data_IF_208867650581
#
_entry.id   IF_208867650581
#
_cell.length_a   1.000
_cell.length_b   1.000
_cell.length_c   1.000
_cell.angle_alpha   90.00
_cell.angle_beta   90.00
_cell.angle_gamma   90.00
#
_symmetry.space_group_name_H-M   'P 1'
#
loop_
_entity.id
_entity.type
_entity.pdbx_description
1 polymer ?
#
# COMPACT_ATOMS: atom_id res chain seq x y z
N UNK A 1 -6.54 -59.73 -23.95
CA UNK A 1 -5.57 -59.15 -23.87
C UNK A 1 -6.19 -57.52 -23.50
N UNK A 2 -6.70 -56.80 -22.50
CA UNK A 2 -7.13 -55.90 -22.24
C UNK A 2 -6.40 -55.55 -20.52
N UNK A 3 -5.36 -55.45 -20.50
CA UNK A 3 -4.66 -55.50 -19.54
C UNK A 3 -2.98 -54.91 -19.57
N UNK A 4 -2.96 -53.42 -20.41
CA UNK A 4 -2.00 -52.83 -20.67
C UNK A 4 -1.89 -51.29 -21.30
N UNK A 5 -3.36 -50.75 -21.08
CA UNK A 5 -3.40 -49.09 -21.31
C UNK A 5 -3.59 -48.49 -20.34
N UNK A 6 -3.33 -48.99 -19.21
CA UNK A 6 -3.91 -48.30 -17.98
C UNK A 6 -2.70 -47.65 -17.00
N UNK A 7 -1.17 -48.00 -16.96
CA UNK A 7 -0.47 -47.70 -16.44
C UNK A 7 -0.06 -46.50 -16.70
N UNK A 8 0.16 -45.61 -18.31
CA UNK A 8 0.76 -44.41 -18.23
C UNK A 8 0.25 -43.36 -18.12
N UNK A 9 -1.27 -43.12 -17.67
CA UNK A 9 -1.54 -42.10 -17.49
C UNK A 9 -1.24 -41.58 -15.38
N UNK A 10 -0.88 -42.58 -14.93
CA UNK A 10 -0.55 -42.34 -13.71
C UNK A 10 1.05 -41.36 -13.03
N UNK A 11 1.54 -41.39 -14.37
CA UNK A 11 2.69 -40.45 -14.16
C UNK A 11 2.79 -39.21 -14.44
N UNK A 12 1.72 -38.37 -15.09
CA UNK A 12 1.60 -37.26 -15.49
C UNK A 12 1.16 -36.43 -13.78
N UNK A 13 1.01 -36.79 -13.09
CA UNK A 13 0.60 -35.87 -11.56
C UNK A 13 1.96 -35.65 -10.79
N UNK A 14 2.78 -35.46 -11.08
CA UNK A 14 4.15 -35.71 -10.15
C UNK A 14 5.03 -34.21 -10.50
N UNK A 15 4.59 -33.44 -11.70
CA UNK A 15 5.63 -32.65 -11.76
C UNK A 15 4.93 -30.96 -11.95
N UNK A 16 4.02 -30.37 -10.97
CA UNK A 16 3.66 -29.34 -10.38
C UNK A 16 4.95 -29.41 -9.21
N UNK A 17 5.97 -29.06 -9.45
CA UNK A 17 7.08 -28.57 -8.53
C UNK A 17 6.20 -26.83 -8.44
N UNK A 18 5.64 -27.16 -7.44
CA UNK A 18 5.21 -25.95 -6.69
C UNK A 18 6.71 -25.36 -6.32
N UNK A 19 6.58 -24.23 -6.77
CA UNK A 19 8.07 -23.19 -6.53
C UNK A 19 6.92 -22.90 -5.27
N UNK A 20 7.79 -23.24 -4.33
CA UNK A 20 7.69 -22.67 -3.17
C UNK A 20 8.37 -20.94 -3.27
N UNK A 21 7.30 -20.23 -3.90
CA UNK A 21 8.05 -18.82 -3.83
C UNK A 21 7.13 -18.89 -2.06
N UNK A 22 8.30 -19.17 -1.16
CA UNK A 22 7.73 -19.12 0.59
C UNK A 22 7.78 -17.29 0.13
N UNK A 23 6.95 -16.54 -0.54
CA UNK A 23 6.62 -15.12 -0.27
C UNK A 23 7.06 -14.90 1.44
N UNK A 24 7.55 -13.83 1.55
CA UNK A 24 7.90 -13.48 3.63
C UNK A 24 6.62 -14.00 3.96
N UNK A 25 7.32 -14.37 5.54
CA UNK A 25 5.91 -15.14 5.98
C UNK A 25 5.72 -14.08 6.91
N UNK A 26 4.53 -13.76 6.93
CA UNK A 26 3.83 -12.26 7.34
C UNK A 26 4.81 -11.81 9.66
N UNK A 27 4.79 -13.38 9.82
CA UNK A 27 6.14 -12.71 10.90
C UNK A 27 7.05 -12.43 10.69
N UNK A 28 7.89 -11.91 10.06
CA UNK A 28 9.48 -11.85 9.23
C UNK A 28 9.19 -9.76 9.72
N UNK A 29 8.15 -9.42 9.41
CA UNK A 29 7.56 -8.15 9.50
C UNK A 29 7.07 -7.24 11.32
N UNK A 30 7.81 -8.08 12.26
CA UNK A 30 7.39 -8.02 13.91
C UNK A 30 7.27 -6.26 14.00
N UNK A 31 8.39 -5.65 13.05
CA UNK A 31 8.55 -4.13 13.24
C UNK A 31 8.02 -3.13 12.42
N UNK A 32 7.09 -2.92 12.56
CA UNK A 32 6.24 -1.62 11.75
C UNK A 32 6.45 -0.02 12.07
N UNK A 33 7.95 0.11 10.59
CA UNK A 33 8.60 1.24 11.12
C UNK A 33 7.88 2.12 9.77
N UNK A 34 7.47 3.37 10.08
CA UNK A 34 6.78 4.18 9.63
C UNK A 34 7.28 5.75 9.80
N UNK A 35 7.61 6.54 9.06
CA UNK A 35 7.75 8.18 9.50
C UNK A 35 6.48 8.83 10.05
N UNK A 36 6.82 9.54 11.36
CA UNK A 36 5.60 10.14 11.57
C UNK A 36 5.45 11.53 10.97
N UNK A 37 4.52 11.92 10.78
CA UNK A 37 3.86 12.97 10.05
C UNK A 37 2.47 14.06 10.68
N UNK A 38 2.67 15.07 10.36
CA UNK A 38 1.28 16.16 11.02
C UNK A 38 0.69 16.62 9.76
N UNK A 39 -0.30 16.70 9.50
CA UNK A 39 -1.55 17.16 8.48
C UNK A 39 -1.23 18.83 9.09
N UNK A 40 -0.46 19.65 8.04
CA UNK A 40 -0.69 20.90 8.21
C UNK A 40 -1.26 22.03 7.72
N UNK A 41 -2.13 21.31 5.96
CA UNK A 41 -3.23 21.94 5.60
C UNK A 41 -3.70 20.23 4.66
N UNK A 42 -4.77 20.92 4.02
CA UNK A 42 -5.16 19.68 3.03
C UNK A 42 -6.37 20.05 2.14
N UNK A 43 -6.57 19.52 1.11
CA UNK A 43 -7.45 20.19 0.10
C UNK A 43 -8.24 19.35 -0.73
N UNK A 44 -9.18 18.98 -0.97
CA UNK A 44 -10.11 17.81 -1.80
C UNK A 44 -9.89 18.39 -3.29
N UNK A 45 -9.97 17.31 -4.07
CA UNK A 45 -9.72 17.43 -5.33
C UNK A 45 -10.70 16.60 -6.83
N UNK A 46 -11.44 16.70 -7.19
CA UNK A 46 -11.86 15.55 -8.31
C UNK A 46 -10.95 14.38 -8.66
N UNK A 47 -10.66 13.52 -7.88
CA UNK A 47 -10.13 11.72 -8.12
C UNK A 47 -8.77 12.62 -7.25
N UNK A 48 -8.90 13.06 -6.56
CA UNK A 48 -7.41 13.26 -5.40
C UNK A 48 -7.93 14.14 -4.30
N UNK A 49 -6.54 14.28 -3.64
CA UNK A 49 -6.39 15.19 -2.59
C UNK A 49 -5.31 15.47 -2.33
N UNK A 50 -4.58 16.95 -1.72
CA UNK A 50 -3.50 17.22 -1.21
C UNK A 50 -3.26 17.19 0.24
N UNK A 51 -1.87 16.82 0.69
CA UNK A 51 -1.76 16.93 2.16
C UNK A 51 -0.58 17.93 1.77
N UNK A 52 -0.52 18.71 3.20
CA UNK A 52 0.73 19.41 3.46
C UNK A 52 1.04 18.48 4.95
N UNK A 53 2.64 18.07 4.72
CA UNK A 53 2.81 17.19 5.80
C UNK A 53 4.43 18.18 6.28
N UNK A 54 5.72 17.47 6.92
CA UNK A 54 6.60 17.64 7.39
C UNK A 54 7.62 17.48 6.33
N UNK A 55 7.31 16.55 5.37
CA UNK A 55 8.26 16.31 4.60
C UNK A 55 6.72 16.13 2.92
N UNK A 56 8.02 16.31 1.97
CA UNK A 56 6.96 15.85 0.44
C UNK A 56 7.83 15.07 -0.08
N UNK A 57 6.86 13.72 -0.67
CA UNK A 57 7.42 12.40 -0.88
C UNK A 57 7.38 12.32 -2.24
N UNK A 58 8.25 12.65 -3.04
CA UNK A 58 7.84 12.26 -4.48
C UNK A 58 8.25 10.72 -4.52
N UNK A 59 7.22 10.03 -5.38
CA UNK A 59 7.62 8.79 -5.80
C UNK A 59 8.58 8.62 -6.75
N UNK A 60 9.56 7.23 -6.80
CA UNK A 60 10.47 6.99 -7.91
C UNK A 60 9.17 6.27 -8.58
N UNK A 61 8.86 7.07 -9.63
CA UNK A 61 8.37 6.08 -10.66
C UNK A 61 8.55 5.57 -12.00
N UNK A 62 9.38 4.85 -12.30
CA UNK A 62 10.25 4.20 -13.70
C UNK A 62 9.13 3.67 -14.28
N UNK A 63 9.00 4.58 -15.64
CA UNK A 63 7.89 4.06 -16.60
C UNK A 63 7.76 2.87 -16.60
N UNK A 64 8.65 1.92 -17.24
CA UNK A 64 8.37 0.36 -17.00
C UNK A 64 8.75 -0.95 -15.84
N UNK A 65 8.80 -0.21 -14.44
CA UNK A 65 9.14 -1.04 -13.68
C UNK A 65 8.07 -1.32 -12.82
N UNK A 66 8.14 -2.79 -12.46
CA UNK A 66 6.81 -3.38 -11.45
C UNK A 66 7.39 -3.25 -10.45
N UNK A 67 8.59 -2.05 -9.76
CA UNK A 67 9.26 -2.09 -8.32
C UNK A 67 9.18 -0.19 -8.82
N UNK A 68 7.72 0.25 -8.28
CA UNK A 68 7.84 1.77 -7.96
C UNK A 68 8.09 2.07 -6.65
N UNK A 69 8.37 2.76 -5.99
CA UNK A 69 8.87 3.29 -4.58
C UNK A 69 7.96 3.92 -4.56
N UNK A 70 6.56 3.96 -3.76
CA UNK A 70 5.60 4.48 -3.66
C UNK A 70 5.30 4.95 -2.40
N UNK A 71 5.47 5.73 -1.60
CA UNK A 71 4.69 6.00 -0.41
C UNK A 71 3.67 5.99 0.72
N UNK A 72 3.09 5.17 0.61
CA UNK A 72 1.79 4.34 1.57
C UNK A 72 1.75 5.68 2.66
N UNK A 73 0.43 5.55 3.29
CA UNK A 73 0.03 6.43 3.96
C UNK A 73 -1.15 5.94 4.63
N UNK A 74 -1.33 6.14 5.96
CA UNK A 74 -2.49 6.08 7.13
C UNK A 74 -2.60 7.53 7.76
N UNK A 75 -3.82 7.50 8.05
CA UNK A 75 -4.68 8.94 9.01
C UNK A 75 -4.24 7.87 10.44
N UNK A 76 -3.60 8.46 11.05
CA UNK A 76 -3.87 8.15 13.03
C UNK A 76 -5.31 9.17 13.26
N UNK A 77 -6.13 8.27 12.90
CA UNK A 77 -7.57 9.07 12.95
C UNK A 77 -8.47 7.68 12.94
N UNK A 78 -9.43 7.14 14.37
CA UNK A 78 -10.28 6.48 14.57
C UNK A 78 -11.18 6.08 13.42
N UNK A 79 -11.57 7.35 12.62
CA UNK A 79 -12.52 7.37 11.88
C UNK A 79 -12.05 6.89 10.02
N UNK A 80 -10.73 6.96 9.97
CA UNK A 80 -10.24 6.30 8.71
C UNK A 80 -9.26 5.61 9.27
N UNK A 81 -9.05 4.30 7.83
CA UNK A 81 -8.43 3.14 8.46
C UNK A 81 -8.09 2.78 7.08
N UNK A 82 -8.16 3.64 5.74
CA UNK A 82 -8.48 3.31 4.57
C UNK A 82 -6.74 3.78 4.15
N UNK A 83 -6.08 2.84 3.08
CA UNK A 83 -4.82 2.74 2.89
C UNK A 83 -4.60 3.78 1.66
N UNK A 84 -3.76 4.71 1.73
CA UNK A 84 -3.95 5.75 0.75
C UNK A 84 -2.41 5.53 0.26
N UNK A 85 -2.27 5.97 -1.18
CA UNK A 85 -0.87 6.28 -1.85
C UNK A 85 -0.48 7.65 -2.19
N UNK A 86 0.64 8.24 -1.89
CA UNK A 86 1.43 9.44 -2.72
C UNK A 86 1.72 9.41 -4.19
N UNK A 87 1.38 9.92 -4.96
CA UNK A 87 1.32 9.59 -6.66
C UNK A 87 2.17 10.89 -7.24
N UNK A 88 2.59 11.68 -6.12
CA UNK A 88 3.01 13.32 -6.64
C UNK A 88 3.54 13.90 -5.84
N UNK A 89 4.42 15.06 -5.52
CA UNK A 89 4.81 15.43 -4.39
C UNK A 89 5.67 16.99 -4.62
N UNK A 90 5.40 18.15 -4.17
CA UNK A 90 5.74 19.03 -4.27
C UNK A 90 6.61 19.67 -2.92
N UNK A 91 8.30 18.97 -3.20
CA UNK A 91 9.00 19.03 -2.15
C UNK A 91 9.56 20.14 -1.29
N UNK A 92 9.26 21.33 -1.89
CA UNK A 92 9.53 22.57 -1.95
C UNK A 92 8.39 23.10 -0.89
N UNK A 93 6.98 22.34 -0.99
CA UNK A 93 6.03 23.03 -0.34
C UNK A 93 5.41 22.10 0.57
N UNK A 94 6.35 20.96 0.65
CA UNK A 94 5.59 19.74 1.20
C UNK A 94 4.47 19.19 1.01
N UNK A 95 3.47 19.76 -0.05
CA UNK A 95 2.48 19.17 -0.29
C UNK A 95 2.43 17.81 -1.18
N UNK A 96 1.64 17.08 -1.02
CA UNK A 96 1.55 15.44 -1.53
C UNK A 96 0.09 15.42 -1.91
N UNK A 97 0.47 14.49 -3.72
CA UNK A 97 -1.02 14.79 -3.96
C UNK A 97 -0.86 13.15 -3.87
N UNK A 98 -2.46 12.68 -3.02
CA UNK A 98 -2.71 11.43 -2.61
C UNK A 98 -4.09 10.79 -3.41
N UNK A 99 -3.97 9.76 -3.46
CA UNK A 99 -5.34 8.89 -3.80
C UNK A 99 -5.85 7.80 -2.86
N UNK A 100 -6.96 7.56 -2.79
CA UNK A 100 -7.24 6.11 -2.28
C UNK A 100 -6.89 4.94 -3.01
N UNK A 101 -6.07 3.83 -2.00
CA UNK A 101 -5.75 2.68 -3.02
C UNK A 101 -6.45 1.68 -2.64
N UNK A 102 -7.23 1.35 -1.54
CA UNK A 102 -7.67 0.15 -1.10
C UNK A 102 -9.19 0.57 -1.25
N UNK A 103 -10.12 -0.54 -1.13
CA UNK A 103 -11.90 -0.43 -1.10
C UNK A 103 -12.55 0.73 0.38
N UNK A 104 -11.29 0.53 1.14
CA UNK A 104 -11.72 1.08 2.56
C UNK A 104 -11.59 2.55 1.74
N UNK A 105 -10.49 2.94 2.03
CA UNK A 105 -10.05 4.19 1.51
C UNK A 105 -11.24 4.93 0.47
N UNK A 106 -11.16 3.94 -0.77
CA UNK A 106 -12.21 4.31 -1.71
C UNK A 106 -13.40 5.24 -1.10
N UNK A 107 -14.03 4.44 0.09
CA UNK A 107 -15.21 4.72 0.16
C UNK A 107 -15.30 5.58 1.76
N UNK A 108 -13.98 6.02 2.03
CA UNK A 108 -13.82 7.03 3.13
C UNK A 108 -13.65 8.51 1.96
N UNK A 109 -13.19 8.23 1.07
CA UNK A 109 -13.11 9.29 -0.27
C UNK A 109 -14.63 9.81 -0.83
N UNK A 110 -15.05 11.24 -0.83
CA UNK A 110 -14.66 12.12 0.50
C UNK A 110 -14.78 12.25 1.60
N UNK A 111 -13.41 12.90 2.84
CA UNK A 111 -13.64 12.24 3.88
C UNK A 111 -14.67 13.34 4.50
N UNK A 112 -15.25 12.72 5.24
CA UNK A 112 -16.51 14.17 6.19
C UNK A 112 -15.88 14.22 7.12
N UNK A 113 -14.44 14.26 7.63
CA UNK A 113 -13.51 14.69 8.55
C UNK A 113 -12.77 16.18 8.94
N UNK A 114 -12.89 16.80 9.62
CA UNK A 114 -11.67 17.55 9.51
C UNK A 114 -9.91 16.76 9.71
N UNK A 115 -8.95 16.71 8.88
CA UNK A 115 -7.67 16.29 9.21
C UNK A 115 -6.93 17.18 9.29
N UNK A 116 -7.11 18.72 9.30
CA UNK A 116 -6.21 19.45 10.19
C UNK A 116 -5.64 19.24 11.45
N UNK A 117 -4.27 19.50 11.69
CA UNK A 117 -3.37 18.87 12.53
C UNK A 117 -3.61 17.95 13.01
N UNK A 118 -4.33 16.68 12.50
CA UNK A 118 -3.95 15.14 12.10
C UNK A 118 -2.90 14.34 12.37
N UNK A 119 -2.50 13.38 12.73
CA UNK A 119 -1.14 12.84 12.37
C UNK A 119 -1.71 11.73 11.03
N UNK A 120 -0.65 11.20 10.48
CA UNK A 120 -0.25 10.41 9.37
C UNK A 120 0.78 9.62 9.68
N UNK A 121 0.82 8.25 9.32
CA UNK A 121 2.26 7.23 8.87
C UNK A 121 2.42 7.00 7.19
N UNK A 122 3.62 7.44 7.01
CA UNK A 122 3.91 7.21 6.23
C UNK A 122 4.99 6.07 6.27
N UNK A 123 4.48 5.19 5.19
CA UNK A 123 5.00 4.05 4.97
C UNK A 123 5.66 3.61 3.76
N UNK A 124 6.75 3.03 4.00
CA UNK A 124 7.64 2.55 2.13
C UNK A 124 7.06 1.27 1.65
N UNK A 125 6.74 0.66 2.24
CA UNK A 125 6.31 -0.86 1.86
C UNK A 125 4.70 -0.81 1.77
N UNK A 126 3.89 -1.63 0.95
CA UNK A 126 2.89 -1.48 0.98
C UNK A 126 2.33 -2.79 1.75
N UNK A 127 2.63 -4.09 1.71
CA UNK A 127 2.80 -5.26 2.92
C UNK A 127 2.96 -4.80 4.32
N UNK A 128 3.80 -3.98 5.04
CA UNK A 128 3.66 -3.71 5.83
C UNK A 128 2.61 -2.63 6.24
N UNK A 129 2.36 -1.75 5.26
CA UNK A 129 0.62 -0.91 5.69
C UNK A 129 -0.25 -1.72 5.57
N UNK A 130 -0.37 -2.68 5.06
CA UNK A 130 -1.57 -3.70 5.15
C UNK A 130 -1.51 -4.00 6.12
N UNK A 131 -0.28 -4.42 6.61
CA UNK A 131 -0.55 -5.15 8.51
C UNK A 131 -0.12 -4.27 9.69
N UNK A 132 0.40 -3.11 9.15
CA UNK A 132 0.74 -2.12 10.75
C UNK A 132 -0.62 -1.20 11.04
N UNK A 133 -0.90 -0.85 12.20
CA UNK A 133 -1.68 0.49 12.53
C UNK A 133 -0.85 1.55 12.64
N UNK A 134 -1.57 2.58 12.50
CA UNK A 134 -1.09 4.18 12.66
C UNK A 134 -1.35 4.49 13.98
N UNK A 135 -0.88 4.22 14.98
CA UNK A 135 -1.71 4.23 16.41
C UNK A 135 -0.81 5.92 16.84
#
# INVERSE_FOLDING_TARGET
MRIFLSFFLFFLIFSCNEINEDGAIPSDFSDCEYIEETISNYDLFEGYFSLTLNHGYTPDIARDSIMNDYHFLKFKNEKLNGIYVIIDANTRYKTNKIIPLDDVSKREYPFSINLLNEGACIFLDQIKTEQCECI
#
